data_IF_053169065448
#
_entry.id   IF_053169065448
#
_cell.length_a   1.000
_cell.length_b   1.000
_cell.length_c   1.000
_cell.angle_alpha   90.00
_cell.angle_beta   90.00
_cell.angle_gamma   90.00
#
_symmetry.space_group_name_H-M   'P 1'
#
loop_
_entity.id
_entity.type
_entity.pdbx_description
1 polymer ?
#
# COMPACT_ATOMS: atom_id res chain seq x y z
N UNK A 1 14.27 6.43 -14.73
CA UNK A 1 13.33 5.44 -14.83
C UNK A 1 11.65 5.47 -15.74
N UNK A 2 11.13 4.90 -16.13
CA UNK A 2 10.18 4.54 -16.72
C UNK A 2 8.88 4.56 -15.70
N UNK A 3 7.91 6.12 -16.15
CA UNK A 3 6.27 5.40 -15.54
C UNK A 3 5.30 4.80 -16.31
N UNK A 4 4.90 4.12 -15.67
CA UNK A 4 3.47 3.45 -16.01
C UNK A 4 2.44 3.91 -17.31
N UNK A 5 2.16 3.89 -18.05
CA UNK A 5 0.87 4.43 -19.19
C UNK A 5 -0.41 3.86 -18.56
N UNK A 6 -0.99 3.74 -17.61
CA UNK A 6 -1.80 3.68 -16.40
C UNK A 6 -2.43 4.66 -16.31
N UNK A 7 -3.09 5.44 -16.87
CA UNK A 7 -4.04 6.72 -16.09
C UNK A 7 -4.99 6.80 -15.58
N UNK A 8 -5.68 5.35 -15.77
CA UNK A 8 -7.33 5.50 -14.44
C UNK A 8 -7.00 4.76 -13.42
N UNK A 9 -8.22 5.37 -12.35
CA UNK A 9 -7.74 5.51 -10.83
C UNK A 9 -8.47 3.50 -10.90
N UNK A 10 -9.70 2.85 -11.21
CA UNK A 10 -9.84 1.74 -11.80
C UNK A 10 -9.05 0.78 -11.74
N UNK A 11 -7.93 0.98 -12.83
CA UNK A 11 -7.35 -0.07 -13.11
C UNK A 11 -5.95 -0.15 -12.11
N UNK A 12 -5.81 1.26 -12.00
CA UNK A 12 -4.52 1.66 -10.69
C UNK A 12 -4.75 1.05 -9.75
N UNK A 13 -5.91 1.11 -8.84
CA UNK A 13 -6.63 0.61 -7.56
C UNK A 13 -6.72 -1.16 -7.90
N UNK A 14 -6.95 -1.62 -8.76
CA UNK A 14 -7.04 -2.92 -9.33
C UNK A 14 -5.54 -3.71 -8.94
N UNK A 15 -4.55 -3.11 -9.72
CA UNK A 15 -3.39 -3.12 -9.78
C UNK A 15 -2.32 -3.07 -8.31
N UNK A 16 -3.02 -2.06 -8.00
CA UNK A 16 -2.73 -2.03 -5.90
C UNK A 16 -3.10 -3.95 -5.35
N UNK A 17 -4.54 -3.48 -5.71
CA UNK A 17 -4.91 -5.24 -5.04
C UNK A 17 -4.45 -5.97 -5.31
N UNK A 18 -4.78 -6.20 -6.83
CA UNK A 18 -4.12 -7.88 -7.15
C UNK A 18 -2.66 -7.95 -6.58
N UNK A 19 -1.13 -6.71 -6.42
CA UNK A 19 -0.23 -6.72 -6.11
C UNK A 19 -0.34 -7.09 -4.56
N UNK A 20 -1.08 -6.71 -3.58
CA UNK A 20 -1.11 -7.05 -2.19
C UNK A 20 -1.94 -8.39 -2.27
N UNK A 21 -2.40 -9.01 -2.79
CA UNK A 21 -3.04 -10.42 -2.64
C UNK A 21 -1.95 -11.75 -3.41
N UNK A 22 -1.43 -11.16 -3.95
CA UNK A 22 -0.50 -12.20 -4.95
C UNK A 22 0.85 -12.13 -4.73
N UNK A 23 1.49 -11.07 -4.18
CA UNK A 23 2.74 -9.99 -4.53
C UNK A 23 3.05 -9.92 -2.55
N UNK A 24 2.26 -9.16 -2.08
CA UNK A 24 2.54 -8.98 -0.70
C UNK A 24 2.48 -10.17 0.05
N UNK A 25 1.27 -10.28 0.22
CA UNK A 25 0.77 -11.50 1.08
C UNK A 25 1.91 -12.96 0.83
N UNK A 26 1.97 -13.55 0.16
CA UNK A 26 2.57 -15.27 -0.33
C UNK A 26 3.86 -15.00 0.01
N UNK A 27 4.62 -13.73 -0.34
CA UNK A 27 5.85 -13.42 -0.38
C UNK A 27 6.26 -13.32 1.57
N UNK A 28 4.76 -12.69 2.04
CA UNK A 28 5.47 -12.54 3.60
C UNK A 28 5.06 -13.59 4.45
N UNK A 29 3.96 -14.24 4.39
CA UNK A 29 4.15 -15.90 4.80
C UNK A 29 5.26 -16.71 4.49
N UNK A 30 5.60 -16.50 2.80
CA UNK A 30 6.89 -17.41 2.91
C UNK A 30 8.31 -16.92 4.28
N UNK A 31 8.02 -15.64 3.92
CA UNK A 31 8.97 -15.25 4.89
C UNK A 31 8.95 -15.70 6.24
N UNK A 32 7.79 -15.50 6.51
CA UNK A 32 7.41 -15.70 8.13
C UNK A 32 7.78 -17.32 8.30
N UNK A 33 7.07 -18.28 7.65
CA UNK A 33 7.52 -19.83 7.44
C UNK A 33 9.10 -20.19 7.35
N UNK A 34 9.78 -19.66 6.47
CA UNK A 34 11.50 -19.41 6.52
C UNK A 34 11.47 -19.30 8.32
N UNK A 35 11.22 -17.97 8.46
CA UNK A 35 11.99 -17.68 9.68
C UNK A 35 12.02 -18.84 11.21
N UNK A 36 10.48 -19.07 10.89
CA UNK A 36 9.58 -20.66 11.90
C UNK A 36 10.96 -21.82 11.78
N UNK A 37 10.49 -22.19 10.47
CA UNK A 37 11.48 -23.62 10.19
C UNK A 37 12.94 -23.83 10.53
N UNK A 38 13.90 -22.11 10.61
CA UNK A 38 14.63 -21.84 10.72
C UNK A 38 15.38 -22.29 12.47
N UNK A 39 13.99 -21.62 12.62
CA UNK A 39 14.06 -21.36 14.35
C UNK A 39 13.98 -23.19 14.89
N UNK A 40 12.96 -23.65 14.52
CA UNK A 40 12.64 -25.10 14.64
C UNK A 40 13.84 -26.17 14.65
N UNK A 41 14.40 -25.88 13.56
CA UNK A 41 15.85 -26.79 13.23
C UNK A 41 16.82 -26.41 14.52
N UNK A 42 16.31 -25.28 15.28
CA UNK A 42 17.47 -24.59 16.34
C UNK A 42 16.97 -25.43 17.55
N UNK A 43 15.96 -25.79 17.70
CA UNK A 43 15.29 -26.38 19.18
C UNK A 43 15.32 -27.84 19.00
N UNK A 44 15.82 -28.35 19.74
CA UNK A 44 16.56 -30.14 20.19
C UNK A 44 15.19 -30.41 20.69
N UNK A 45 14.18 -29.38 21.02
CA UNK A 45 13.45 -30.80 21.87
C UNK A 45 12.00 -30.54 20.98
N UNK A 46 11.87 -32.19 21.34
CA UNK A 46 10.77 -33.15 19.82
C UNK A 46 9.22 -32.81 21.26
N UNK A 47 9.34 -32.48 22.32
CA UNK A 47 8.51 -32.41 23.20
C UNK A 47 8.36 -31.53 24.22
N UNK A 48 6.50 -30.45 24.72
CA UNK A 48 6.89 -29.67 25.06
C UNK A 48 5.98 -29.50 26.24
N UNK A 49 5.95 -28.79 27.12
CA UNK A 49 4.55 -27.96 28.09
C UNK A 49 4.00 -27.53 27.52
N UNK A 50 2.91 -27.09 28.25
CA UNK A 50 1.14 -26.59 27.17
C UNK A 50 0.42 -25.59 28.48
N UNK A 51 1.14 -25.26 29.83
CA UNK A 51 0.51 -24.39 30.71
C UNK A 51 -0.15 -23.46 30.47
N UNK A 52 0.05 -22.42 29.70
CA UNK A 52 -0.36 -21.34 29.00
C UNK A 52 -2.05 -21.50 28.28
N UNK A 53 -1.36 -22.63 27.38
CA UNK A 53 -2.88 -23.25 26.21
C UNK A 53 -3.73 -24.10 27.28
N UNK A 54 -3.31 -24.80 27.94
CA UNK A 54 -4.41 -25.49 28.71
C UNK A 54 -5.23 -24.88 29.62
N UNK A 55 -4.51 -23.61 30.15
CA UNK A 55 -4.88 -22.78 30.95
C UNK A 55 -6.29 -21.49 30.65
N UNK A 56 -5.64 -20.94 29.25
CA UNK A 56 -6.46 -20.48 28.54
C UNK A 56 -7.63 -21.52 27.97
N UNK A 57 -7.64 -22.24 27.79
CA UNK A 57 -8.50 -23.50 26.51
C UNK A 57 -9.50 -23.72 28.36
N UNK A 58 -8.87 -24.47 29.30
CA UNK A 58 -10.04 -24.61 30.56
C UNK A 58 -10.69 -23.64 30.64
N UNK A 59 -10.15 -21.93 31.18
CA UNK A 59 -10.38 -20.96 31.45
C UNK A 59 -11.61 -20.69 29.99
N UNK A 60 -11.77 -21.13 29.17
CA UNK A 60 -12.59 -20.78 27.75
C UNK A 60 -13.81 -21.80 27.57
N UNK A 61 -13.60 -22.26 28.27
CA UNK A 61 -14.56 -23.88 28.62
C UNK A 61 -15.12 -24.10 29.94
N UNK A 62 -15.15 -23.11 30.62
CA UNK A 62 -15.57 -23.36 31.91
C UNK A 62 -16.73 -22.55 32.22
N UNK A 63 -17.39 -22.26 30.99
CA UNK A 63 -18.45 -21.41 30.61
C UNK A 63 -19.85 -22.27 31.02
N UNK A 64 -20.93 -21.89 31.67
CA UNK A 64 -21.48 -23.09 32.14
C UNK A 64 -21.79 -24.71 32.71
N UNK A 65 -19.95 -24.38 33.36
CA UNK A 65 -19.62 -25.96 34.04
C UNK A 65 -20.92 -26.51 35.22
N UNK A 66 -21.05 -25.51 35.70
CA UNK A 66 -22.43 -25.29 36.90
C UNK A 66 -24.03 -26.50 36.22
N UNK A 67 -23.79 -25.98 34.91
CA UNK A 67 -25.45 -26.53 34.25
C UNK A 67 -25.21 -26.69 32.94
N UNK A 68 -24.76 -28.03 33.01
CA UNK A 68 -25.34 -29.29 32.00
C UNK A 68 -25.83 -28.89 30.75
N UNK A 69 -27.10 -28.35 30.92
CA UNK A 69 -28.23 -28.15 29.96
C UNK A 69 -27.94 -27.04 29.14
N UNK A 70 -26.98 -26.03 29.78
CA UNK A 70 -26.87 -24.31 29.32
C UNK A 70 -25.63 -25.01 28.60
N UNK A 71 -24.27 -25.65 29.02
CA UNK A 71 -23.49 -26.21 28.53
C UNK A 71 -23.26 -26.79 27.39
N UNK A 72 -23.99 -27.78 26.64
CA UNK A 72 -25.18 -28.39 25.78
C UNK A 72 -25.52 -27.25 24.71
N UNK A 73 -25.98 -26.49 24.87
CA UNK A 73 -26.18 -25.47 24.48
C UNK A 73 -25.81 -24.57 24.27
N UNK A 74 -24.63 -23.64 24.50
CA UNK A 74 -24.16 -22.43 24.71
C UNK A 74 -22.66 -22.06 25.12
N UNK A 75 -22.26 -23.92 25.15
CA UNK A 75 -20.69 -23.76 25.00
C UNK A 75 -19.82 -23.75 23.91
N UNK A 76 -18.93 -23.23 23.53
CA UNK A 76 -18.24 -23.65 22.35
C UNK A 76 -17.95 -24.68 22.07
N UNK A 77 -18.48 -25.70 21.32
CA UNK A 77 -17.61 -27.38 21.33
C UNK A 77 -16.66 -27.08 20.72
N UNK A 78 -16.02 -26.13 19.74
CA UNK A 78 -14.88 -26.00 18.87
C UNK A 78 -14.05 -25.93 20.10
N UNK A 79 -14.30 -25.10 20.57
CA UNK A 79 -12.96 -25.37 22.30
C UNK A 79 -13.23 -26.30 22.99
N UNK A 80 -14.13 -26.88 23.50
CA UNK A 80 -13.97 -27.91 24.09
C UNK A 80 -13.16 -29.21 23.13
N UNK A 81 -13.65 -29.54 22.43
CA UNK A 81 -12.89 -30.37 21.21
C UNK A 81 -11.40 -29.75 21.36
N UNK A 82 -10.90 -28.64 21.29
CA UNK A 82 -9.39 -28.44 21.33
C UNK A 82 -9.40 -28.41 22.54
N UNK A 83 -9.03 -28.07 23.51
CA UNK A 83 -8.95 -28.47 24.70
C UNK A 83 -9.18 -30.00 25.13
N UNK A 84 -9.93 -30.94 25.06
CA UNK A 84 -9.62 -32.44 25.05
C UNK A 84 -8.84 -33.15 23.84
N UNK A 85 -8.02 -32.78 22.84
CA UNK A 85 -7.61 -33.15 22.05
C UNK A 85 -6.02 -33.03 22.85
N UNK A 86 -6.26 -31.79 23.48
CA UNK A 86 -4.64 -31.24 23.78
C UNK A 86 -4.32 -32.46 24.94
N UNK A 87 -5.56 -32.54 25.88
CA UNK A 87 -5.37 -33.41 26.42
C UNK A 87 -4.92 -34.58 26.31
N UNK A 88 -5.85 -35.46 25.55
CA UNK A 88 -5.65 -36.56 24.98
C UNK A 88 -3.77 -36.72 24.09
N UNK A 89 -3.23 -35.13 23.76
CA UNK A 89 -2.14 -35.06 23.35
C UNK A 89 -0.89 -35.27 24.28
N UNK A 90 -1.49 -35.70 25.40
CA UNK A 90 -0.34 -35.25 26.86
C UNK A 90 0.25 -36.81 26.64
N UNK A 91 2.06 -36.83 27.13
CA UNK A 91 2.50 -37.81 27.43
C UNK A 91 2.35 -38.13 28.91
N UNK A 92 2.80 -39.43 29.77
CA UNK A 92 2.58 -39.55 31.08
C UNK A 92 3.39 -38.19 31.56
N UNK A 93 4.39 -37.45 31.16
CA UNK A 93 5.27 -36.28 31.81
C UNK A 93 4.23 -35.27 31.71
N UNK A 94 2.81 -35.26 31.21
CA UNK A 94 2.38 -33.72 31.07
C UNK A 94 3.12 -33.11 29.08
N UNK A 95 3.94 -33.66 28.38
CA UNK A 95 4.15 -32.87 27.43
C UNK A 95 3.26 -33.27 26.10
N UNK A 96 3.34 -32.19 24.98
CA UNK A 96 2.60 -32.76 23.71
C UNK A 96 4.05 -32.81 22.79
N UNK A 97 4.07 -33.39 21.67
CA UNK A 97 4.88 -32.84 20.69
C UNK A 97 4.97 -31.78 20.02
N UNK A 98 5.84 -30.99 19.92
CA UNK A 98 6.74 -29.62 19.91
C UNK A 98 5.46 -29.16 18.32
N UNK A 99 6.00 -30.23 17.29
CA UNK A 99 5.19 -29.62 15.53
C UNK A 99 3.57 -29.60 16.14
N UNK A 100 3.05 -30.22 17.02
CA UNK A 100 1.26 -29.98 17.06
C UNK A 100 1.11 -28.83 17.84
N UNK A 101 2.25 -28.11 18.58
CA UNK A 101 2.09 -27.18 19.36
C UNK A 101 2.04 -25.71 18.54
N UNK A 102 3.09 -26.22 17.73
CA UNK A 102 3.63 -24.96 16.36
C UNK A 102 2.43 -24.70 15.69
N UNK A 103 1.99 -26.28 15.14
CA UNK A 103 0.82 -26.32 13.85
C UNK A 103 -0.50 -25.85 14.16
N UNK A 104 -0.87 -25.90 15.99
CA UNK A 104 -2.20 -25.52 16.60
C UNK A 104 -2.03 -23.78 16.44
N UNK A 105 -0.35 -23.26 16.63
CA UNK A 105 -0.39 -21.73 16.52
C UNK A 105 -0.45 -21.21 15.09
N UNK A 106 -0.41 -22.40 14.24
CA UNK A 106 -0.04 -22.01 12.62
C UNK A 106 -1.82 -21.75 12.56
N UNK A 107 -3.04 -22.81 12.58
CA UNK A 107 -4.29 -22.62 12.27
C UNK A 107 -4.80 -21.81 13.13
N UNK A 108 -4.48 -21.75 14.31
CA UNK A 108 -5.14 -20.14 15.23
C UNK A 108 -4.66 -18.98 14.85
N UNK A 109 -3.42 -18.00 14.43
CA UNK A 109 -3.02 -17.39 13.40
C UNK A 109 -4.25 -17.51 12.28
N UNK A 110 -4.20 -18.05 11.14
CA UNK A 110 -4.80 -18.14 9.76
C UNK A 110 -6.14 -18.04 10.26
N UNK A 111 -6.90 -19.14 11.32
CA UNK A 111 -8.44 -18.46 11.89
C UNK A 111 -8.23 -17.16 12.23
N UNK A 112 -7.15 -16.05 12.86
CA UNK A 112 -7.65 -14.85 12.96
C UNK A 112 -7.70 -13.73 12.25
N UNK A 113 -7.44 -14.77 11.26
CA UNK A 113 -6.99 -13.23 9.68
C UNK A 113 -8.51 -13.70 9.13
N UNK A 114 -9.17 -15.24 9.45
CA UNK A 114 -10.59 -15.50 8.52
C UNK A 114 -11.84 -15.70 9.19
N UNK A 115 -11.53 -14.87 10.39
CA UNK A 115 -12.68 -15.37 11.67
C UNK A 115 -13.86 -14.68 11.36
N UNK A 116 -14.94 -15.40 10.43
CA UNK A 116 -16.14 -14.42 10.03
C UNK A 116 -17.76 -15.06 11.24
N UNK A 117 -18.15 -14.46 12.07
CA UNK A 117 -19.30 -14.75 13.50
C UNK A 117 -20.22 -15.63 12.72
N UNK A 118 -19.53 -16.93 12.75
CA UNK A 118 -20.69 -18.29 12.48
C UNK A 118 -21.03 -18.45 14.13
N UNK A 119 -22.47 -19.32 13.95
CA UNK A 119 -22.47 -20.00 15.61
C UNK A 119 -21.39 -21.69 15.29
N UNK A 120 -21.33 -21.92 16.66
CA UNK A 120 -20.42 -23.11 16.96
C UNK A 120 -18.77 -22.48 16.50
N UNK A 121 -18.94 -21.77 15.94
CA UNK A 121 -17.16 -21.15 15.38
C UNK A 121 -16.63 -20.21 17.09
N UNK A 122 -15.19 -20.46 17.14
CA UNK A 122 -14.61 -20.01 18.09
C UNK A 122 -14.41 -18.02 17.01
N UNK A 123 -14.77 -17.47 18.47
CA UNK A 123 -14.46 -15.52 17.75
C UNK A 123 -12.83 -15.35 17.70
N UNK A 124 -12.95 -14.50 17.00
CA UNK A 124 -11.44 -13.97 16.94
C UNK A 124 -10.52 -13.41 17.80
N UNK A 125 -11.81 -12.83 19.14
CA UNK A 125 -11.13 -12.94 20.29
C UNK A 125 -10.50 -14.24 21.18
N UNK A 126 -11.44 -15.44 20.90
CA UNK A 126 -11.06 -16.71 21.70
C UNK A 126 -9.59 -17.03 20.58
N UNK A 127 -9.39 -17.04 19.10
CA UNK A 127 -8.42 -17.11 18.30
C UNK A 127 -7.08 -16.53 18.87
N UNK A 128 -7.69 -15.42 18.83
CA UNK A 128 -6.23 -13.97 19.36
C UNK A 128 -5.51 -14.87 20.85
N UNK A 129 -6.53 -15.58 22.12
CA UNK A 129 -6.05 -15.32 23.49
C UNK A 129 -5.16 -17.12 22.95
N UNK A 130 -5.96 -17.68 22.56
CA UNK A 130 -5.60 -19.15 21.84
C UNK A 130 -4.03 -19.14 21.61
N UNK A 131 -3.82 -18.07 20.43
CA UNK A 131 -2.26 -17.70 19.61
C UNK A 131 -1.66 -17.30 20.58
N UNK A 132 -2.11 -16.10 21.64
CA UNK A 132 -1.68 -16.12 22.55
C UNK A 132 -0.50 -16.85 23.59
N UNK A 133 -1.46 -17.41 24.08
CA UNK A 133 -0.78 -18.39 24.98
C UNK A 133 0.19 -19.81 24.27
N UNK A 134 -0.21 -19.98 23.11
CA UNK A 134 0.84 -20.97 22.36
C UNK A 134 1.91 -20.33 22.58
N UNK A 135 1.78 -19.11 21.79
CA UNK A 135 3.15 -18.25 21.31
C UNK A 135 4.02 -18.73 22.80
N UNK A 136 3.14 -18.14 23.99
CA UNK A 136 4.20 -18.15 25.41
C UNK A 136 4.76 -19.65 25.68
N UNK A 137 3.46 -20.76 25.39
CA UNK A 137 4.55 -21.46 25.70
C UNK A 137 6.06 -22.15 24.97
N UNK A 138 6.00 -21.34 23.41
CA UNK A 138 6.68 -21.99 22.60
C UNK A 138 7.91 -20.92 23.48
N UNK A 139 7.66 -19.86 23.86
CA UNK A 139 8.70 -19.04 24.57
C UNK A 139 9.64 -19.51 25.55
N UNK A 140 8.58 -20.02 26.13
CA UNK A 140 8.97 -20.59 27.76
C UNK A 140 9.76 -21.97 27.43
N UNK A 141 9.61 -22.72 26.80
CA UNK A 141 9.98 -23.77 26.35
C UNK A 141 11.31 -23.38 24.99
N UNK A 142 11.58 -22.44 24.64
CA UNK A 142 12.75 -22.15 23.83
C UNK A 142 13.53 -21.59 24.96
N UNK A 143 13.02 -21.06 25.89
CA UNK A 143 13.84 -19.79 26.64
C UNK A 143 15.23 -20.34 27.27
N UNK A 144 15.47 -21.75 27.89
CA UNK A 144 16.94 -22.03 27.73
C UNK A 144 17.57 -22.38 26.76
N UNK A 145 17.03 -22.26 25.22
CA UNK A 145 17.84 -22.97 23.90
C UNK A 145 18.29 -21.43 23.40
N UNK A 146 19.12 -20.68 23.73
CA UNK A 146 19.55 -19.34 23.01
C UNK A 146 19.54 -19.16 21.88
N UNK A 147 20.17 -19.97 20.76
CA UNK A 147 20.26 -20.31 19.25
C UNK A 147 18.67 -20.14 19.15
N UNK A 148 17.77 -20.89 20.13
CA UNK A 148 16.11 -21.10 19.47
C UNK A 148 15.65 -20.15 19.56
N UNK A 149 15.71 -19.43 21.18
CA UNK A 149 15.24 -17.95 21.49
C UNK A 149 15.04 -16.93 20.18
N UNK A 150 16.50 -16.87 20.14
CA UNK A 150 16.75 -15.77 19.25
C UNK A 150 15.93 -15.81 18.08
N UNK A 151 16.10 -17.01 17.48
CA UNK A 151 15.15 -17.34 16.10
C UNK A 151 13.80 -17.12 16.31
N UNK A 152 13.08 -17.90 17.50
CA UNK A 152 11.55 -17.18 17.45
C UNK A 152 11.17 -16.18 17.89
N UNK A 153 12.24 -15.29 18.65
CA UNK A 153 12.19 -13.99 18.93
C UNK A 153 12.05 -12.80 17.72
N UNK A 154 13.07 -13.10 16.76
CA UNK A 154 12.69 -13.09 15.01
C UNK A 154 11.78 -13.21 14.53
N UNK A 155 11.35 -14.39 14.57
CA UNK A 155 10.11 -15.10 14.02
C UNK A 155 8.82 -14.38 14.16
N UNK A 156 8.54 -14.20 15.76
CA UNK A 156 7.91 -13.45 16.17
C UNK A 156 7.67 -12.16 16.05
N UNK A 157 8.91 -11.26 16.06
CA UNK A 157 8.85 -10.03 15.76
C UNK A 157 8.39 -9.45 14.42
N UNK A 158 8.82 -10.29 13.24
CA UNK A 158 8.21 -10.44 11.93
C UNK A 158 6.62 -10.68 11.46
N UNK A 159 6.09 -11.88 12.70
CA UNK A 159 4.96 -12.05 12.58
C UNK A 159 4.02 -11.11 12.94
N UNK A 160 4.45 -10.40 14.02
CA UNK A 160 3.65 -8.95 14.59
C UNK A 160 3.63 -8.08 13.65
N UNK A 161 4.70 -7.52 13.09
CA UNK A 161 4.89 -6.18 12.28
C UNK A 161 4.21 -6.80 10.98
N UNK A 162 4.58 -8.22 10.79
CA UNK A 162 2.93 -8.52 9.52
C UNK A 162 1.57 -8.49 9.67
N UNK A 163 1.30 -9.03 10.37
CA UNK A 163 -0.01 -8.50 11.37
C UNK A 163 -0.40 -7.48 11.51
N UNK A 164 0.56 -6.34 11.91
CA UNK A 164 -0.12 -4.79 12.08
C UNK A 164 0.10 -4.66 10.85
N UNK A 165 0.63 -4.47 9.87
CA UNK A 165 1.03 -4.22 8.76
C UNK A 165 -0.46 -4.66 7.83
N UNK A 166 -0.99 -6.36 7.74
CA UNK A 166 -2.29 -6.21 7.33
C UNK A 166 -3.25 -5.60 8.05
N UNK A 167 -3.47 -5.72 9.18
CA UNK A 167 -4.78 -4.95 9.83
C UNK A 167 -5.09 -3.46 9.24
N UNK A 168 -3.85 -2.75 9.06
CA UNK A 168 -3.63 -1.55 8.97
C UNK A 168 -4.02 -1.07 7.40
N UNK A 169 -3.88 -2.51 6.38
CA UNK A 169 -3.98 -1.95 4.95
C UNK A 169 -5.13 -2.60 4.15
N UNK A 170 -5.67 -3.73 5.14
CA UNK A 170 -6.51 -5.06 3.79
C UNK A 170 -7.47 -4.08 4.01
N UNK A 171 -8.26 -3.43 4.78
CA UNK A 171 -9.98 -2.85 4.55
C UNK A 171 -9.81 -1.32 3.64
N UNK A 172 -8.61 -0.91 3.03
CA UNK A 172 -7.93 -0.23 2.27
C UNK A 172 -7.94 -1.02 0.66
N UNK A 173 -7.05 -1.99 0.85
CA UNK A 173 -7.20 -2.83 -0.71
C UNK A 173 -7.52 -3.67 -0.99
N UNK A 174 -8.65 -4.59 -0.25
CA UNK A 174 -9.67 -5.22 -0.41
C UNK A 174 -10.91 -4.82 -0.55
N UNK A 175 -11.10 -3.71 -0.81
CA UNK A 175 -12.29 -3.29 -1.54
C UNK A 175 -12.61 -3.36 -3.03
N UNK A 176 -14.23 -3.54 -3.04
CA UNK A 176 -14.33 -4.56 -4.48
C UNK A 176 -14.11 -3.62 -5.77
N UNK A 177 -14.02 -2.19 -5.12
CA UNK A 177 -13.57 -1.44 -6.01
C UNK A 177 -12.59 -0.29 -6.09
N UNK A 178 -11.78 -0.68 -7.52
CA UNK A 178 -10.54 -0.14 -7.69
C UNK A 178 -10.27 1.55 -7.65
N UNK A 179 -11.52 1.86 -7.87
CA UNK A 179 -11.23 3.54 -7.58
C UNK A 179 -11.11 3.96 -6.79
N UNK A 180 -12.12 3.54 -5.69
CA UNK A 180 -12.17 3.39 -3.75
C UNK A 180 -10.72 2.91 -3.77
N UNK A 181 -10.26 1.96 -4.07
CA UNK A 181 -8.65 1.97 -3.62
C UNK A 181 -7.55 2.81 -3.76
N UNK A 182 -7.87 3.29 -4.66
CA UNK A 182 -6.87 4.23 -5.41
C UNK A 182 -7.27 5.60 -4.70
N UNK A 183 -8.37 6.37 -4.56
CA UNK A 183 -8.49 7.40 -3.90
C UNK A 183 -8.31 6.73 -2.46
N UNK A 184 -8.11 6.01 -1.87
CA UNK A 184 -8.06 5.77 -0.22
C UNK A 184 -6.39 5.34 -0.20
N UNK A 185 -5.70 5.28 -1.04
CA UNK A 185 -4.13 5.29 -1.41
C UNK A 185 -3.65 6.60 -1.56
N UNK A 186 -4.51 7.52 -2.49
CA UNK A 186 -3.68 8.65 -2.73
C UNK A 186 -4.33 9.70 -1.56
N UNK A 187 -5.61 9.62 -0.82
CA UNK A 187 -5.82 10.67 0.00
C UNK A 187 -4.93 11.10 0.90
N UNK A 188 -4.04 10.26 1.85
CA UNK A 188 -3.20 10.60 2.16
C UNK A 188 -2.33 11.32 1.85
N UNK A 189 -1.92 11.85 1.03
CA UNK A 189 -0.80 13.14 0.12
C UNK A 189 -0.75 13.93 0.62
N UNK A 190 -1.56 14.91 0.79
CA UNK A 190 -1.70 16.12 1.64
C UNK A 190 -1.52 16.50 3.21
N UNK A 191 -2.36 15.08 3.92
CA UNK A 191 -2.19 14.92 5.53
C UNK A 191 -0.49 14.23 5.69
N UNK A 192 0.27 13.02 5.00
CA UNK A 192 1.43 13.32 5.57
C UNK A 192 1.38 11.92 5.03
N UNK A 193 3.09 11.63 5.12
CA UNK A 193 3.56 10.31 4.61
C UNK A 193 3.24 9.03 5.20
N UNK A 194 2.81 8.91 5.95
CA UNK A 194 2.69 7.66 6.80
C UNK A 194 1.70 6.52 6.35
N UNK A 195 0.43 6.64 5.82
CA UNK A 195 -0.34 6.29 5.39
C UNK A 195 -0.01 5.83 3.83
N UNK A 196 0.84 6.29 3.35
CA UNK A 196 1.10 6.48 1.63
C UNK A 196 2.06 5.51 1.47
N UNK A 197 3.01 6.20 2.92
CA UNK A 197 4.03 4.68 2.82
C UNK A 197 3.45 3.14 3.47
N UNK A 198 2.71 3.15 4.06
CA UNK A 198 2.13 1.70 4.66
C UNK A 198 1.80 1.60 3.69
N UNK A 199 0.53 1.59 2.89
CA UNK A 199 -0.27 1.25 1.73
C UNK A 199 0.87 1.10 0.83
N UNK A 200 1.80 1.35 0.37
CA UNK A 200 2.61 1.60 -0.95
C UNK A 200 4.02 0.65 -0.33
N UNK A 201 4.37 -0.04 0.95
CA UNK A 201 4.76 -0.95 1.32
C UNK A 201 4.30 -2.27 1.04
N UNK A 202 3.39 -2.47 0.83
CA UNK A 202 2.72 -3.67 0.36
C UNK A 202 1.98 -3.71 -1.11
N UNK A 203 2.46 -3.59 -2.10
CA UNK A 203 2.37 -2.68 -3.28
C UNK A 203 3.63 -2.94 -3.57
N UNK A 204 3.88 -3.90 -4.68
CA UNK A 204 4.68 -4.03 -5.38
C UNK A 204 5.59 -2.37 -6.72
N UNK A 205 6.85 -2.84 -7.41
CA UNK A 205 7.27 -1.85 -7.73
C UNK A 205 6.47 -1.17 -9.18
N UNK A 206 5.98 -2.24 -10.07
CA UNK A 206 5.61 -1.48 -11.24
C UNK A 206 3.92 -1.10 -10.92
N UNK A 207 3.26 -1.88 -10.04
CA UNK A 207 2.28 -1.32 -9.95
C UNK A 207 2.20 0.03 -8.72
N UNK A 208 2.86 0.41 -7.72
CA UNK A 208 3.00 1.35 -7.63
C UNK A 208 3.54 2.63 -8.48
N UNK A 209 4.03 1.75 -9.56
CA UNK A 209 4.07 2.82 -10.88
C UNK A 209 2.88 3.20 -11.42
N UNK A 210 2.48 2.84 -11.61
CA UNK A 210 1.11 2.82 -11.77
C UNK A 210 -0.34 3.77 -11.16
N UNK A 211 0.32 3.57 -10.26
CA UNK A 211 -0.67 4.19 -8.94
C UNK A 211 -0.05 5.61 -8.87
N UNK A 212 1.33 6.36 -9.06
CA UNK A 212 1.59 7.38 -9.47
C UNK A 212 1.52 8.11 -10.76
N UNK A 213 1.29 7.31 -11.88
CA UNK A 213 1.12 8.02 -13.01
C UNK A 213 -0.22 8.43 -13.27
N UNK A 214 -0.92 7.79 -12.62
CA UNK A 214 -2.75 8.05 -12.88
C UNK A 214 -2.48 8.95 -11.51
N UNK A 215 -1.78 9.20 -10.54
CA UNK A 215 -1.80 10.80 -9.76
C UNK A 215 -1.32 11.60 -10.82
N UNK A 216 -0.37 11.70 -11.32
CA UNK A 216 0.40 12.77 -12.44
C UNK A 216 -0.36 13.13 -13.20
N UNK A 217 -1.03 11.95 -13.82
CA UNK A 217 -2.21 12.67 -15.11
C UNK A 217 -3.42 13.21 -14.44
N UNK A 218 -3.79 12.85 -13.32
CA UNK A 218 -4.76 13.48 -12.38
C UNK A 218 -4.79 14.64 -11.58
N UNK A 219 -3.55 15.19 -11.50
CA UNK A 219 -2.69 16.31 -10.77
C UNK A 219 -2.92 17.58 -12.13
N UNK A 220 -2.79 17.24 -13.08
CA UNK A 220 -2.82 18.00 -14.29
C UNK A 220 -4.50 18.04 -15.43
N UNK A 221 -4.94 16.89 -15.06
CA UNK A 221 -6.42 17.15 -15.80
C UNK A 221 -6.89 18.34 -15.98
N UNK A 222 -7.27 19.18 -17.10
CA UNK A 222 -8.15 20.08 -17.33
C UNK A 222 -9.57 19.87 -16.45
N UNK A 223 -10.31 20.86 -16.17
CA UNK A 223 -11.64 21.45 -15.78
C UNK A 223 -12.69 20.64 -17.03
N UNK A 224 -13.71 19.95 -16.56
CA UNK A 224 -14.63 19.12 -17.34
C UNK A 224 -14.88 20.11 -18.84
N UNK A 225 -15.02 21.64 -18.58
CA UNK A 225 -15.33 22.53 -19.31
C UNK A 225 -14.19 23.29 -20.10
N UNK A 226 -12.91 22.77 -19.98
CA UNK A 226 -11.71 22.93 -20.66
C UNK A 226 -11.56 21.84 -21.15
N UNK A 227 -12.37 20.31 -21.35
CA UNK A 227 -11.66 19.41 -22.03
C UNK A 227 -11.72 19.27 -23.72
N UNK A 228 -11.22 18.62 -24.33
CA UNK A 228 -11.64 18.00 -25.43
C UNK A 228 -12.44 16.88 -25.76
N UNK A 229 -12.71 16.21 -26.88
CA UNK A 229 -13.20 14.78 -27.03
C UNK A 229 -12.90 13.79 -26.82
N UNK A 230 -11.30 13.75 -26.46
CA UNK A 230 -9.87 12.91 -25.89
C UNK A 230 -10.27 13.02 -24.13
N UNK A 231 -10.63 14.04 -23.57
CA UNK A 231 -10.48 14.45 -22.06
C UNK A 231 -9.37 14.72 -21.32
N UNK A 232 -8.32 14.20 -22.48
CA UNK A 232 -7.15 14.09 -21.70
C UNK A 232 -5.86 15.62 -21.44
N UNK A 233 -6.88 16.50 -21.59
CA UNK A 233 -6.23 17.98 -21.42
C UNK A 233 -5.21 18.19 -20.60
N UNK A 234 -4.32 18.88 -20.48
CA UNK A 234 -3.64 18.85 -19.22
C UNK A 234 -3.57 20.29 -18.98
N UNK A 235 -3.17 20.80 -17.70
CA UNK A 235 -3.42 22.64 -17.65
C UNK A 235 -2.69 22.29 -16.13
N UNK A 236 -1.25 23.02 -16.42
CA UNK A 236 0.13 23.30 -15.80
C UNK A 236 -0.73 24.29 -14.35
N UNK A 237 -1.81 25.06 -14.43
CA UNK A 237 -2.42 25.69 -13.36
C UNK A 237 -2.88 24.59 -12.11
N UNK A 238 -3.34 23.46 -13.07
CA UNK A 238 -3.99 22.53 -12.14
C UNK A 238 -3.21 22.16 -11.62
N UNK A 239 -1.87 21.49 -12.29
CA UNK A 239 -1.10 20.46 -11.34
C UNK A 239 -0.13 21.00 -10.97
N UNK A 240 0.16 22.31 -10.92
CA UNK A 240 0.90 23.65 -9.50
C UNK A 240 0.31 23.71 -8.50
N UNK A 241 -1.13 23.91 -8.76
CA UNK A 241 -2.26 23.95 -7.61
C UNK A 241 -2.56 22.37 -6.93
N UNK A 242 -2.46 21.61 -7.26
CA UNK A 242 -2.35 19.73 -7.03
C UNK A 242 -1.24 19.64 -6.29
N UNK A 243 0.00 19.88 -7.24
CA UNK A 243 1.25 19.61 -6.40
C UNK A 243 1.63 20.36 -4.97
N UNK A 244 1.54 21.67 -5.32
CA UNK A 244 1.66 22.97 -3.56
C UNK A 244 1.29 22.34 -2.89
N UNK A 245 -0.60 21.84 -2.64
CA UNK A 245 -1.22 21.25 -1.91
C UNK A 245 -0.49 19.75 -1.05
N UNK A 246 0.74 19.30 -1.74
CA UNK A 246 0.70 17.84 -1.05
C UNK A 246 1.91 18.31 0.15
N UNK A 247 1.94 17.24 0.86
CA UNK A 247 2.82 17.24 2.18
C UNK A 247 4.49 17.15 1.37
N UNK A 248 5.39 18.38 2.10
CA UNK A 248 6.80 18.10 1.38
C UNK A 248 7.51 16.13 1.60
N UNK A 249 6.97 15.38 2.74
CA UNK A 249 7.35 14.23 2.86
C UNK A 249 6.23 13.02 1.96
N UNK A 250 5.18 13.15 2.09
CA UNK A 250 4.36 12.62 0.79
C UNK A 250 4.94 12.89 -0.62
N UNK A 251 5.77 13.96 -1.12
CA UNK A 251 5.89 14.16 -2.51
C UNK A 251 7.49 13.48 -2.44
N UNK A 252 8.12 13.38 -1.29
CA UNK A 252 9.46 12.45 -1.23
C UNK A 252 8.77 10.67 -1.49
N UNK A 253 7.90 10.40 -0.46
CA UNK A 253 7.22 9.15 -0.63
C UNK A 253 6.61 8.63 -1.94
N UNK A 254 6.17 9.72 -2.67
CA UNK A 254 5.57 9.63 -4.08
C UNK A 254 6.70 9.84 -5.39
N UNK A 255 7.13 10.61 -5.42
CA UNK A 255 8.26 11.02 -6.54
C UNK A 255 9.63 10.07 -5.97
N UNK A 256 10.07 10.22 -4.95
CA UNK A 256 11.66 10.27 -4.56
C UNK A 256 11.81 8.77 -4.56
N UNK A 257 10.90 7.85 -4.68
CA UNK A 257 11.14 6.66 -4.35
C UNK A 257 11.80 5.65 -5.81
N UNK A 258 11.43 6.46 -6.86
CA UNK A 258 11.91 6.20 -8.39
C UNK A 258 13.29 6.90 -8.39
N UNK A 259 13.81 7.18 -7.74
CA UNK A 259 15.21 8.02 -8.07
C UNK A 259 14.81 9.30 -7.91
N UNK A 260 15.72 9.90 -7.14
CA UNK A 260 16.19 11.51 -6.73
C UNK A 260 15.63 12.37 -8.04
N UNK A 261 16.41 11.99 -9.08
CA UNK A 261 16.32 12.45 -10.31
C UNK A 261 14.37 12.30 -10.70
N UNK A 262 13.83 11.88 -10.80
CA UNK A 262 12.55 11.60 -10.79
C UNK A 262 11.75 12.83 -9.98
N UNK A 263 12.33 12.59 -8.67
CA UNK A 263 11.92 13.91 -7.45
C UNK A 263 12.19 15.45 -8.15
N UNK A 264 13.30 15.19 -8.54
CA UNK A 264 14.04 17.13 -9.06
C UNK A 264 13.00 17.16 -10.85
N UNK A 265 12.80 16.18 -11.80
CA UNK A 265 12.08 16.11 -12.20
C UNK A 265 10.31 16.81 -12.47
N UNK A 266 9.80 16.17 -11.14
CA UNK A 266 8.77 16.73 -10.89
C UNK A 266 8.73 18.47 -10.02
N UNK A 267 9.59 18.50 -8.96
CA UNK A 267 9.89 19.90 -8.80
C UNK A 267 10.28 20.83 -9.83
N UNK A 268 11.05 20.31 -10.56
CA UNK A 268 11.11 21.39 -11.78
C UNK A 268 9.89 21.56 -12.91
N UNK A 269 9.28 20.77 -13.21
CA UNK A 269 7.92 20.62 -13.78
C UNK A 269 6.61 21.94 -13.09
N UNK A 270 6.87 21.53 -11.79
CA UNK A 270 6.35 22.13 -10.64
C UNK A 270 6.91 24.43 -10.70
N UNK A 271 8.10 24.17 -11.25
CA UNK A 271 8.63 25.99 -10.84
C UNK A 271 8.36 25.99 -12.48
N UNK A 272 8.22 25.67 -13.16
CA UNK A 272 7.95 26.00 -14.93
C UNK A 272 6.64 26.37 -14.89
N UNK A 273 5.49 25.56 -14.26
CA UNK A 273 4.36 25.66 -14.09
C UNK A 273 3.57 27.05 -13.59
N UNK A 274 4.42 27.52 -12.35
CA UNK A 274 5.07 28.59 -11.39
C UNK A 274 5.01 29.65 -12.67
N UNK A 275 5.98 29.54 -13.35
CA UNK A 275 6.78 30.46 -14.15
C UNK A 275 5.45 31.32 -15.12
N UNK A 276 5.24 29.74 -15.70
CA UNK A 276 3.61 30.25 -16.81
C UNK A 276 2.82 31.10 -15.99
N UNK A 277 1.48 30.95 -14.89
CA UNK A 277 1.14 31.36 -13.90
C UNK A 277 1.52 32.68 -14.17
N UNK A 278 2.65 33.21 -13.29
CA UNK A 278 3.24 34.26 -12.70
C UNK A 278 3.22 35.30 -14.78
N UNK A 279 3.88 34.82 -15.36
CA UNK A 279 3.84 35.24 -16.97
C UNK A 279 2.55 35.54 -16.85
N UNK A 280 1.41 34.68 -16.92
CA UNK A 280 0.23 35.03 -17.63
C UNK A 280 -0.54 36.40 -16.46
N UNK A 281 -0.39 36.09 -15.14
CA UNK A 281 -0.71 37.21 -14.60
C UNK A 281 -0.46 38.75 -14.80
N UNK A 282 1.12 38.73 -15.44
CA UNK A 282 0.97 39.88 -15.45
C UNK A 282 0.60 40.18 -16.36
N UNK A 283 0.50 39.47 -18.12
CA UNK A 283 0.06 40.07 -19.26
C UNK A 283 -1.31 39.88 -19.03
N UNK A 284 -2.23 39.44 -18.02
CA UNK A 284 -3.45 39.71 -17.55
C UNK A 284 -3.65 41.01 -17.18
N UNK A 285 -2.53 41.65 -17.09
CA UNK A 285 -3.18 43.34 -16.14
C UNK A 285 -2.13 44.27 -17.03
N UNK A 286 -2.72 45.17 -18.02
CA UNK A 286 -1.70 46.11 -18.15
C UNK A 286 -3.10 46.77 -17.79
N UNK A 287 -2.02 47.47 -16.76
CA UNK A 287 -2.41 49.04 -16.65
C UNK A 287 -2.28 50.31 -17.34
N UNK A 288 -3.23 50.47 -17.78
CA UNK A 288 -3.45 51.42 -19.11
C UNK A 288 -2.17 52.31 -19.50
N UNK A 289 -1.94 52.60 -21.08
CA UNK A 289 -0.85 53.24 -21.85
C UNK A 289 0.10 52.44 -21.89
N UNK A 290 -0.06 51.20 -22.72
CA UNK A 290 0.66 50.42 -23.70
C UNK A 290 -0.30 49.91 -24.54
N UNK A 291 -0.20 49.98 -26.28
CA UNK A 291 -0.88 49.90 -26.99
C UNK A 291 -1.29 47.89 -26.69
N UNK A 292 -2.72 47.40 -27.26
CA UNK A 292 -2.45 46.17 -27.28
C UNK A 292 -2.22 45.73 -28.47
N UNK A 293 -0.96 44.62 -28.21
CA UNK A 293 -0.47 43.48 -29.59
C UNK A 293 -0.06 42.58 -28.23
N UNK A 294 -0.88 42.00 -27.67
CA UNK A 294 -1.14 40.31 -27.83
C UNK A 294 -2.40 40.39 -27.73
N UNK A 295 -3.38 39.58 -28.83
CA UNK A 295 -4.50 39.34 -28.38
C UNK A 295 -4.81 37.79 -28.07
N UNK A 296 -6.30 37.38 -28.14
CA UNK A 296 -6.62 35.89 -26.99
C UNK A 296 -5.80 34.42 -27.01
N UNK A 297 -4.43 34.67 -28.11
CA UNK A 297 -3.65 33.84 -28.60
C UNK A 297 -3.24 33.04 -27.46
N UNK A 298 -2.65 34.48 -26.55
CA UNK A 298 -1.66 34.09 -25.46
C UNK A 298 -1.64 33.22 -24.30
N UNK A 299 -3.03 32.92 -24.02
CA UNK A 299 -3.49 31.83 -23.03
C UNK A 299 -3.44 30.55 -23.56
N UNK A 300 -3.84 30.23 -25.00
CA UNK A 300 -3.85 29.26 -25.94
C UNK A 300 -2.48 28.47 -25.80
N UNK A 301 -1.41 29.33 -26.61
CA UNK A 301 -0.27 29.11 -26.88
C UNK A 301 1.08 28.48 -25.82
N UNK A 302 0.79 27.77 -25.41
CA UNK A 302 1.68 26.57 -24.43
C UNK A 302 2.67 25.59 -25.68
N UNK A 303 2.57 26.13 -26.93
CA UNK A 303 3.23 25.09 -27.47
C UNK A 303 4.71 26.03 -28.39
N UNK A 304 5.19 25.89 -27.26
CA UNK A 304 6.89 26.26 -27.58
C UNK A 304 7.22 27.65 -28.02
N UNK A 305 8.17 28.17 -26.72
CA UNK A 305 9.51 28.94 -27.49
C UNK A 305 10.23 28.83 -26.33
N UNK A 306 11.01 27.47 -27.13
CA UNK A 306 12.66 27.20 -26.94
C UNK A 306 13.57 27.98 -26.95
N UNK A 307 13.79 29.36 -25.71
CA UNK A 307 14.88 30.32 -25.99
C UNK A 307 15.63 29.23 -25.36
N UNK A 308 16.59 29.14 -25.79
CA UNK A 308 17.96 28.21 -25.07
C UNK A 308 18.79 28.79 -24.42
N UNK A 309 18.38 29.09 -23.12
CA UNK A 309 19.43 29.56 -21.87
C UNK A 309 20.17 28.45 -20.70
N UNK A 310 20.76 27.67 -21.19
CA UNK A 310 21.71 27.02 -19.92
C UNK A 310 20.84 25.74 -19.88
N UNK A 311 20.03 25.59 -20.38
CA UNK A 311 19.29 23.86 -20.45
C UNK A 311 18.65 23.66 -21.67
N UNK A 312 18.77 22.96 -22.46
CA UNK A 312 18.39 21.58 -21.82
C UNK A 312 16.96 21.19 -21.99
N UNK A 313 15.86 21.89 -21.46
CA UNK A 313 14.76 22.36 -21.07
C UNK A 313 13.48 20.81 -21.01
N UNK A 314 13.92 20.17 -19.97
CA UNK A 314 13.90 18.71 -19.43
C UNK A 314 13.10 17.67 -20.35
N UNK A 315 13.35 17.27 -21.56
CA UNK A 315 14.79 17.66 -22.38
C UNK A 315 13.95 16.88 -23.70
N UNK A 316 13.00 17.61 -24.39
CA UNK A 316 12.51 19.08 -23.79
C UNK A 316 11.17 18.11 -23.75
N UNK A 317 10.30 18.14 -21.97
CA UNK A 317 9.47 18.60 -21.77
C UNK A 317 8.99 16.59 -21.26
N UNK A 318 10.18 15.77 -21.15
CA UNK A 318 10.14 14.80 -21.37
C UNK A 318 9.80 13.96 -22.76
N UNK A 319 9.77 14.42 -23.60
CA UNK A 319 10.23 13.94 -25.34
C UNK A 319 9.14 12.88 -25.58
N UNK A 320 7.58 13.61 -26.21
CA UNK A 320 6.85 13.45 -26.88
C UNK A 320 6.17 11.75 -26.45
N UNK A 321 6.01 11.57 -25.06
CA UNK A 321 6.00 10.14 -24.34
C UNK A 321 4.63 9.69 -24.33
N UNK A 322 3.63 9.97 -25.07
CA UNK A 322 2.34 9.85 -25.32
C UNK A 322 1.38 9.74 -26.35
N UNK A 323 2.18 10.73 -27.34
CA UNK A 323 1.33 11.36 -28.74
C UNK A 323 0.89 9.97 -29.79
N UNK A 324 0.13 10.57 -30.25
CA UNK A 324 -0.18 10.49 -31.44
C UNK A 324 -1.78 11.28 -31.91
N UNK A 325 -2.43 12.45 -32.69
CA UNK A 325 -2.01 12.82 -33.76
C UNK A 325 -1.61 14.22 -34.20
N UNK A 326 -1.64 15.11 -33.24
CA UNK A 326 -1.44 16.43 -33.86
C UNK A 326 0.18 17.30 -33.90
N UNK A 327 0.89 15.98 -33.83
CA UNK A 327 2.69 16.36 -34.09
C UNK A 327 2.65 16.73 -35.15
N UNK A 328 1.73 15.81 -36.10
CA UNK A 328 2.48 15.88 -37.50
C UNK A 328 1.79 17.42 -38.00
N UNK A 329 0.42 18.48 -37.81
CA UNK A 329 0.45 19.56 -38.36
C UNK A 329 1.43 20.60 -38.22
N UNK A 330 2.03 20.64 -36.69
CA UNK A 330 3.03 21.36 -36.79
C UNK A 330 4.71 21.83 -37.57
N UNK A 331 4.44 20.82 -38.70
CA UNK A 331 5.48 20.54 -39.69
C UNK A 331 5.25 21.11 -40.67
N UNK A 332 4.22 20.95 -41.41
CA UNK A 332 4.17 21.03 -42.63
C UNK A 332 3.60 22.53 -43.47
N UNK A 333 3.23 23.55 -42.18
CA UNK A 333 2.36 25.00 -42.61
C UNK A 333 3.79 26.07 -43.31
N UNK A 334 3.60 26.21 -44.06
CA UNK A 334 4.83 27.37 -45.19
C UNK A 334 4.65 28.68 -44.39
N UNK A 335 4.01 28.98 -43.52
CA UNK A 335 3.52 30.21 -42.60
C UNK A 335 4.85 30.02 -41.10
N UNK A 336 4.76 28.83 -41.21
CA UNK A 336 5.64 28.65 -40.22
C UNK A 336 7.26 28.67 -40.13
N UNK A 337 7.61 28.15 -41.60
CA UNK A 337 8.94 28.68 -42.31
C UNK A 337 9.45 29.76 -42.41
N UNK A 338 8.62 30.86 -42.86
CA UNK A 338 8.98 32.33 -43.09
C UNK A 338 8.67 33.07 -41.53
N UNK A 339 8.34 32.24 -40.92
CA UNK A 339 8.56 33.15 -39.30
C UNK A 339 10.19 32.74 -38.76
N UNK A 340 10.35 31.32 -39.12
CA UNK A 340 12.13 31.35 -38.73
C UNK A 340 13.15 32.65 -39.34
N UNK A 341 12.37 33.37 -40.67
CA UNK A 341 13.65 34.27 -40.92
C UNK A 341 13.39 35.72 -40.18
#
# INVERSE_FOLDING_TARGET
AEISGVREPVIAGKMATKSYENVFLPNARKVQSELYSKADQLFPQKRVLVNNTENILDKLASRFEESPAMKDVLANKKILAIRDAIKASKNKDGTIPFNTLRDLRIDAGEKLQNASPVPDTMEKAHYKALWKAVTQDIESAVEPYEKARNAYGRANNYTRAFHDRVDNVENILLRNNGEDVYKSIISGSKDGPSKLRQLFRTVGKDDQKAVVSTFISRMGRALPSMQDETGDVFSTSRFLTNYASLDPLARKELFGRFGTQFQKDMDNIAKVSAMIRESSSILANPSGTAGAVVGPATVASLEGSLAAGKFGFATGMLGVLLQADQAARLMTSPKYVNWLA
#
